data_IF_563543284093
#
_entry.id   IF_563543284093
#
_cell.length_a   1.000
_cell.length_b   1.000
_cell.length_c   1.000
_cell.angle_alpha   90.00
_cell.angle_beta   90.00
_cell.angle_gamma   90.00
#
_symmetry.space_group_name_H-M   'P 1'
#
loop_
_entity.id
_entity.type
_entity.pdbx_description
1 polymer ?
#
# COMPACT_ATOMS: atom_id res chain seq x y z
N UNK A 1 -6.43 -19.41 -10.67
CA UNK A 1 -5.42 -18.55 -11.42
C UNK A 1 -5.44 -19.15 -13.02
N UNK A 2 -6.82 -17.96 -13.72
CA UNK A 2 -7.35 -18.41 -15.01
C UNK A 2 -6.35 -18.21 -16.08
N UNK A 3 -6.05 -19.40 -16.32
CA UNK A 3 -4.94 -19.50 -17.54
C UNK A 3 -5.40 -18.10 -18.98
N UNK A 4 -6.28 -17.59 -18.84
CA UNK A 4 -7.06 -17.25 -20.30
C UNK A 4 -6.45 -15.88 -20.60
N UNK A 5 -5.96 -15.37 -19.34
CA UNK A 5 -6.13 -13.67 -20.16
C UNK A 5 -4.45 -13.18 -20.01
N UNK A 6 -3.34 -13.75 -20.32
CA UNK A 6 -1.91 -13.55 -20.51
C UNK A 6 -1.43 -13.80 -21.54
N UNK A 7 -1.09 -13.29 -22.10
CA UNK A 7 -0.49 -13.37 -23.83
C UNK A 7 1.03 -13.25 -23.09
N UNK A 8 1.67 -14.57 -23.60
CA UNK A 8 2.99 -15.08 -23.12
C UNK A 8 3.47 -14.75 -23.96
N UNK A 9 3.78 -13.53 -24.92
CA UNK A 9 4.39 -12.94 -25.11
C UNK A 9 5.51 -12.09 -24.62
N UNK A 10 7.00 -12.44 -24.54
CA UNK A 10 7.86 -11.57 -23.88
C UNK A 10 7.82 -9.94 -24.42
N UNK A 11 7.52 -8.91 -23.89
CA UNK A 11 8.18 -7.61 -24.81
C UNK A 11 9.35 -6.62 -24.09
N UNK A 12 9.32 -7.17 -23.50
CA UNK A 12 10.65 -6.78 -22.84
C UNK A 12 11.96 -7.26 -23.44
N UNK A 13 12.49 -6.62 -24.16
CA UNK A 13 13.73 -6.91 -24.72
C UNK A 13 14.92 -6.67 -23.72
N UNK A 14 14.77 -6.13 -22.65
CA UNK A 14 16.01 -6.35 -21.91
C UNK A 14 16.40 -7.81 -21.67
N UNK A 15 18.02 -7.83 -21.51
CA UNK A 15 18.28 -8.98 -20.98
C UNK A 15 18.41 -9.40 -19.37
N UNK A 16 17.61 -8.21 -18.64
CA UNK A 16 17.51 -8.20 -17.32
C UNK A 16 16.71 -9.03 -16.81
N UNK A 17 16.80 -10.30 -15.72
CA UNK A 17 16.39 -11.48 -15.51
C UNK A 17 14.46 -11.01 -15.67
N UNK A 18 13.43 -11.91 -16.31
CA UNK A 18 11.92 -11.49 -16.04
C UNK A 18 11.32 -11.72 -14.61
N UNK A 19 10.37 -11.24 -14.44
CA UNK A 19 9.79 -11.46 -12.73
C UNK A 19 9.60 -12.34 -12.88
N UNK A 20 8.69 -13.29 -14.16
CA UNK A 20 8.40 -14.65 -14.23
C UNK A 20 9.40 -15.71 -13.29
N UNK A 21 10.44 -15.65 -13.93
CA UNK A 21 11.79 -16.45 -13.52
C UNK A 21 12.31 -15.72 -12.21
N UNK A 22 11.82 -14.85 -11.22
CA UNK A 22 11.92 -14.41 -9.50
C UNK A 22 11.23 -15.04 -9.18
N UNK A 23 9.77 -14.91 -9.67
CA UNK A 23 8.88 -15.07 -8.53
C UNK A 23 9.31 -17.01 -8.90
N UNK A 24 9.71 -18.09 -10.02
CA UNK A 24 9.36 -18.75 -9.91
C UNK A 24 10.28 -18.48 -9.00
N UNK A 25 11.35 -18.99 -8.91
CA UNK A 25 12.71 -19.32 -7.96
C UNK A 25 12.26 -19.11 -6.42
N UNK A 26 11.89 -18.37 -6.04
CA UNK A 26 11.08 -17.60 -4.99
C UNK A 26 9.97 -19.08 -4.23
N UNK A 27 9.24 -19.19 -5.49
CA UNK A 27 8.48 -20.33 -5.24
C UNK A 27 8.53 -21.71 -5.23
N UNK A 28 10.04 -22.03 -6.23
CA UNK A 28 10.62 -22.93 -6.09
C UNK A 28 11.50 -23.56 -4.89
N UNK A 29 12.52 -22.12 -4.33
CA UNK A 29 13.13 -22.51 -3.27
C UNK A 29 11.81 -22.27 -2.06
N UNK A 30 10.79 -22.23 -1.72
CA UNK A 30 9.58 -22.50 -1.26
C UNK A 30 9.07 -23.73 -1.21
N UNK A 31 9.27 -24.75 -2.31
CA UNK A 31 9.06 -25.83 -2.61
C UNK A 31 10.07 -26.97 -2.05
N UNK A 32 11.26 -26.71 -2.56
CA UNK A 32 12.12 -27.17 -1.97
C UNK A 32 12.46 -27.27 -0.40
N UNK A 33 12.01 -26.25 0.02
CA UNK A 33 12.62 -26.02 1.67
C UNK A 33 11.42 -26.75 2.21
N UNK A 34 9.88 -26.71 1.78
CA UNK A 34 8.67 -27.80 1.96
C UNK A 34 8.95 -29.23 1.99
N UNK A 35 9.63 -29.54 0.80
CA UNK A 35 10.22 -31.04 0.77
C UNK A 35 11.26 -31.35 1.29
N UNK A 36 12.06 -30.87 1.45
CA UNK A 36 13.37 -31.08 2.62
C UNK A 36 12.79 -31.32 3.64
N UNK A 37 12.01 -30.37 4.42
CA UNK A 37 11.45 -30.92 5.83
C UNK A 37 10.65 -32.63 5.76
N UNK A 38 10.16 -32.92 4.37
CA UNK A 38 9.26 -33.83 4.41
C UNK A 38 9.93 -35.07 3.98
N UNK A 39 11.38 -34.98 3.49
CA UNK A 39 12.39 -36.18 3.31
C UNK A 39 12.54 -36.30 4.48
N UNK A 40 13.16 -35.61 5.66
CA UNK A 40 14.24 -35.96 6.67
C UNK A 40 13.08 -36.88 7.09
N UNK A 41 11.79 -36.81 7.33
CA UNK A 41 10.59 -37.71 8.48
C UNK A 41 10.61 -38.86 8.16
N UNK A 42 11.23 -39.04 6.46
CA UNK A 42 10.49 -40.38 5.80
C UNK A 42 11.87 -41.46 5.95
N UNK A 43 12.92 -40.90 6.26
CA UNK A 43 14.01 -41.91 5.80
C UNK A 43 15.13 -41.67 6.99
N UNK A 44 14.53 -42.05 8.22
CA UNK A 44 15.51 -42.22 9.67
C UNK A 44 15.53 -43.56 9.78
N UNK A 45 15.73 -44.47 9.09
CA UNK A 45 16.14 -46.06 9.27
C UNK A 45 16.32 -46.61 8.02
N UNK A 46 17.74 -45.54 7.08
CA UNK A 46 18.63 -46.02 6.12
C UNK A 46 20.28 -45.65 6.46
N UNK A 47 20.88 -46.24 7.01
CA UNK A 47 22.63 -46.14 7.23
C UNK A 47 23.07 -45.54 6.55
N UNK A 48 23.56 -44.05 6.81
CA UNK A 48 24.82 -44.00 5.70
C UNK A 48 26.54 -43.84 6.59
N UNK A 49 26.91 -45.94 6.40
CA UNK A 49 27.86 -46.01 6.11
C UNK A 49 28.72 -46.01 4.66
N UNK A 50 29.39 -45.23 5.02
CA UNK A 50 30.93 -45.36 3.71
C UNK A 50 31.40 -43.53 4.26
N UNK A 51 32.36 -43.62 4.60
CA UNK A 51 33.77 -43.34 4.65
C UNK A 51 34.80 -43.00 5.62
N UNK A 52 35.29 -44.00 5.77
CA UNK A 52 36.84 -44.02 6.75
C UNK A 52 37.43 -45.69 6.78
N UNK A 53 37.86 -46.07 5.73
CA UNK A 53 39.14 -47.15 6.50
C UNK A 53 40.45 -46.19 6.20
N UNK A 54 41.41 -45.87 7.15
CA UNK A 54 42.07 -47.71 7.77
C UNK A 54 42.79 -47.00 8.79
N UNK A 55 43.53 -47.55 9.82
CA UNK A 55 44.66 -47.86 10.74
C UNK A 55 44.07 -48.65 11.78
N UNK A 56 44.85 -49.86 11.73
CA UNK A 56 44.76 -50.85 12.87
C UNK A 56 44.48 -50.88 13.87
N UNK A 57 44.21 -52.63 14.53
CA UNK A 57 45.12 -53.01 15.98
C UNK A 57 44.14 -52.64 17.27
N UNK A 58 43.59 -54.26 17.45
CA UNK A 58 43.46 -54.57 18.87
C UNK A 58 42.45 -53.90 20.05
N UNK A 59 41.86 -55.24 20.66
CA UNK A 59 40.97 -55.62 21.91
C UNK A 59 39.69 -54.56 22.36
N UNK A 60 38.98 -55.26 22.55
CA UNK A 60 38.15 -55.26 23.62
C UNK A 60 37.00 -54.19 24.29
N UNK A 61 36.18 -54.00 24.42
CA UNK A 61 35.19 -54.30 25.52
C UNK A 61 33.73 -53.59 24.88
N UNK A 62 32.82 -54.33 25.63
CA UNK A 62 31.17 -53.87 25.42
C UNK A 62 30.76 -53.03 26.19
N UNK A 63 30.78 -51.64 25.92
CA UNK A 63 29.97 -50.72 25.83
C UNK A 63 28.74 -50.25 25.89
N UNK A 64 27.62 -50.53 26.86
CA UNK A 64 26.25 -50.39 27.13
C UNK A 64 26.05 -48.89 26.32
N UNK A 65 25.49 -48.45 25.53
CA UNK A 65 24.67 -46.93 25.09
C UNK A 65 23.92 -46.85 25.67
N UNK A 66 24.49 -45.26 26.94
CA UNK A 66 24.01 -44.47 27.68
C UNK A 66 22.71 -43.88 26.82
N UNK A 67 21.31 -44.01 27.39
CA UNK A 67 20.52 -43.21 26.86
C UNK A 67 20.70 -41.75 27.57
N UNK A 68 20.96 -40.99 26.31
CA UNK A 68 21.06 -39.36 26.10
C UNK A 68 19.99 -38.80 26.71
N UNK A 69 19.65 -37.36 26.86
CA UNK A 69 18.66 -36.30 27.28
C UNK A 69 17.53 -36.43 26.65
N UNK A 70 16.40 -37.21 26.86
CA UNK A 70 15.13 -36.61 26.19
C UNK A 70 14.76 -35.44 25.18
N UNK A 71 14.98 -35.45 23.71
CA UNK A 71 14.54 -34.91 22.79
C UNK A 71 12.81 -34.72 22.94
N UNK A 72 12.88 -33.36 23.90
CA UNK A 72 11.10 -32.93 24.13
C UNK A 72 10.63 -32.95 22.74
N UNK A 73 9.45 -33.25 22.12
CA UNK A 73 8.88 -33.52 21.31
C UNK A 73 8.83 -32.18 20.40
N UNK A 74 10.01 -31.24 20.07
CA UNK A 74 9.17 -29.57 18.98
C UNK A 74 7.87 -30.09 18.37
N UNK A 75 6.46 -29.78 19.09
CA UNK A 75 5.81 -29.25 18.43
C UNK A 75 5.71 -28.67 17.08
N UNK A 76 5.58 -29.06 15.89
CA UNK A 76 5.75 -28.58 14.82
C UNK A 76 4.83 -27.26 14.72
N UNK A 77 5.65 -26.07 13.98
CA UNK A 77 5.01 -24.62 14.02
C UNK A 77 3.10 -25.25 13.84
N UNK A 78 2.27 -24.55 14.19
CA UNK A 78 0.53 -24.59 13.80
C UNK A 78 0.53 -23.65 12.65
N UNK A 79 0.39 -24.58 11.65
CA UNK A 79 -0.42 -24.16 10.48
C UNK A 79 -1.60 -22.72 10.76
N UNK A 80 -0.91 -21.33 10.04
CA UNK A 80 -1.55 -20.39 10.24
C UNK A 80 -3.19 -20.56 9.48
N UNK A 81 -3.77 -20.72 10.18
CA UNK A 81 -5.37 -20.88 9.95
C UNK A 81 -6.03 -19.27 10.25
N UNK A 82 -6.83 -19.53 9.13
CA UNK A 82 -7.33 -18.47 8.51
C UNK A 82 -8.65 -18.32 9.25
N UNK A 83 -9.38 -16.98 10.18
CA UNK A 83 -10.62 -16.99 10.92
C UNK A 83 -11.74 -16.81 10.10
N UNK A 84 -12.13 -17.15 8.53
CA UNK A 84 -12.99 -16.86 8.15
C UNK A 84 -12.83 -17.46 7.34
N UNK A 85 -14.00 -18.08 6.29
CA UNK A 85 -14.60 -18.66 5.07
C UNK A 85 -14.24 -17.68 3.44
N UNK A 86 -13.46 -18.30 2.87
CA UNK A 86 -13.34 -17.19 1.57
C UNK A 86 -14.84 -17.29 1.01
N UNK A 87 -15.09 -16.07 0.25
CA UNK A 87 -16.28 -15.31 -0.60
C UNK A 87 -15.71 -16.03 -1.96
N UNK A 88 -17.30 -16.14 -2.41
CA UNK A 88 -17.46 -16.00 -3.50
C UNK A 88 -16.71 -14.71 -4.58
N UNK A 89 -16.55 -14.41 -5.86
CA UNK A 89 -16.81 -13.53 -6.39
C UNK A 89 -17.81 -13.00 -6.47
N UNK A 90 -18.23 -11.05 -6.47
CA UNK A 90 -19.42 -10.74 -6.76
C UNK A 90 -19.69 -9.41 -7.11
N UNK A 91 -20.48 -9.37 -8.12
CA UNK A 91 -20.24 -7.92 -8.92
C UNK A 91 -21.65 -7.07 -8.66
N UNK A 92 -21.82 -7.24 -7.03
CA UNK A 92 -22.50 -6.17 -6.30
C UNK A 92 -22.06 -4.59 -6.17
N UNK A 93 -23.06 -3.67 -6.13
CA UNK A 93 -22.29 -2.72 -5.94
C UNK A 93 -22.04 -2.08 -4.19
N UNK A 94 -21.95 -2.85 -3.16
CA UNK A 94 -21.65 -2.91 -2.17
C UNK A 94 -19.61 -3.74 -1.94
N UNK A 95 -19.66 -3.45 -0.77
CA UNK A 95 -18.80 -4.00 -0.05
C UNK A 95 -18.81 -5.58 0.56
N UNK A 96 -18.91 -6.84 -0.11
CA UNK A 96 -19.12 -8.34 0.59
C UNK A 96 -17.82 -8.21 1.88
N UNK A 97 -18.02 -9.20 2.97
CA UNK A 97 -17.56 -9.13 3.92
C UNK A 97 -18.04 -10.54 4.44
N UNK A 98 -16.91 -11.66 5.14
CA UNK A 98 -17.68 -12.84 5.78
C UNK A 98 -18.57 -12.13 7.06
N UNK A 99 -19.03 -13.64 7.00
CA UNK A 99 -20.35 -13.52 8.11
C UNK A 99 -19.52 -13.15 9.62
N UNK A 100 -19.92 -12.60 10.28
CA UNK A 100 -19.24 -11.54 11.72
C UNK A 100 -18.56 -10.43 11.34
N UNK A 101 -18.25 -9.68 10.21
CA UNK A 101 -17.79 -8.52 9.60
C UNK A 101 -18.66 -7.46 9.48
N UNK A 102 -18.25 -6.59 9.82
CA UNK A 102 -18.91 -4.93 8.98
C UNK A 102 -17.55 -4.05 8.71
N UNK A 103 -17.79 -3.49 7.69
CA UNK A 103 -17.40 -2.84 6.67
C UNK A 103 -18.34 -1.24 7.15
N UNK A 104 -17.78 -0.04 7.73
CA UNK A 104 -18.09 1.12 7.92
C UNK A 104 -17.16 2.17 6.88
N UNK A 105 -18.31 3.14 6.57
CA UNK A 105 -17.18 4.59 5.82
C UNK A 105 -16.85 5.71 7.01
N UNK A 106 -15.19 5.98 6.73
CA UNK A 106 -14.93 6.37 7.66
C UNK A 106 -14.70 7.97 7.27
N UNK A 107 -14.34 8.06 6.13
CA UNK A 107 -14.42 9.52 5.47
C UNK A 107 -14.44 9.15 3.98
N UNK A 108 -15.43 9.45 3.50
CA UNK A 108 -15.80 9.84 2.13
C UNK A 108 -15.43 10.65 1.39
N UNK A 109 -15.20 11.18 0.13
CA UNK A 109 -14.56 11.91 0.01
C UNK A 109 -15.45 13.00 -0.09
N UNK A 110 -14.97 14.74 0.15
CA UNK A 110 -16.02 15.77 0.70
C UNK A 110 -15.62 15.34 1.78
N UNK A 111 -15.90 14.77 3.08
CA UNK A 111 -15.94 14.55 4.35
C UNK A 111 -15.08 16.04 4.64
N UNK A 112 -15.91 17.21 5.27
CA UNK A 112 -15.38 17.95 6.29
C UNK A 112 -14.50 17.75 7.60
N UNK A 113 -13.27 17.98 7.32
CA UNK A 113 -11.97 18.06 8.19
C UNK A 113 -12.61 19.01 9.38
N UNK A 114 -12.65 20.37 9.16
CA UNK A 114 -13.05 21.12 10.28
C UNK A 114 -14.10 22.12 9.56
N UNK A 115 -14.68 23.41 10.38
CA UNK A 115 -15.95 24.47 9.91
C UNK A 115 -15.50 24.71 9.04
N UNK A 116 -14.66 25.15 8.73
CA UNK A 116 -13.87 26.25 7.10
C UNK A 116 -14.51 25.56 5.74
N UNK A 117 -14.88 23.95 5.73
CA UNK A 117 -15.59 23.69 4.74
C UNK A 117 -16.87 23.43 4.86
N UNK A 118 -17.86 23.73 3.79
CA UNK A 118 -19.18 23.38 4.12
C UNK A 118 -18.49 21.51 3.71
N UNK A 119 -20.13 21.35 4.22
CA UNK A 119 -21.02 19.83 3.82
C UNK A 119 -20.68 19.03 2.01
N UNK A 120 -20.72 17.79 1.74
CA UNK A 120 -20.00 17.74 0.76
C UNK A 120 -21.95 17.74 -0.26
N UNK A 121 -21.61 18.11 -1.23
CA UNK A 121 -23.01 18.34 -2.49
C UNK A 121 -22.36 17.51 -3.17
N UNK A 122 -23.55 16.70 -3.51
CA UNK A 122 -23.39 15.60 -4.86
C UNK A 122 -23.69 16.62 -6.10
N UNK A 123 -23.65 17.91 -6.13
CA UNK A 123 -24.12 18.23 -7.27
C UNK A 123 -22.35 19.24 -7.69
N UNK A 124 -21.92 18.93 -6.91
CA UNK A 124 -20.63 19.88 -7.25
C UNK A 124 -20.59 21.26 -6.50
N UNK A 125 -21.29 21.98 -6.08
CA UNK A 125 -20.89 23.18 -5.60
C UNK A 125 -19.64 23.72 -4.80
N UNK A 126 -20.01 22.70 -3.97
CA UNK A 126 -18.13 22.96 -2.81
C UNK A 126 -17.26 23.63 -3.82
N UNK A 127 -17.01 25.12 -2.89
CA UNK A 127 -15.94 25.69 -3.09
C UNK A 127 -14.16 24.94 -3.85
N UNK A 128 -13.36 25.54 -4.00
CA UNK A 128 -11.90 25.14 -3.73
C UNK A 128 -11.54 25.61 -2.46
N UNK A 129 -12.12 26.09 -1.75
CA UNK A 129 -12.01 26.56 -0.28
C UNK A 129 -12.30 25.26 0.45
N UNK A 130 -13.69 24.04 0.12
CA UNK A 130 -13.95 23.59 0.91
C UNK A 130 -13.08 21.94 0.29
N UNK A 131 -12.29 21.82 -0.51
CA UNK A 131 -11.71 21.25 -1.21
C UNK A 131 -10.75 21.02 -0.39
N UNK A 132 -10.11 22.55 -0.03
CA UNK A 132 -8.78 22.50 0.85
C UNK A 132 -8.96 21.85 2.31
N UNK A 133 -10.51 22.07 2.98
CA UNK A 133 -10.84 21.87 4.07
C UNK A 133 -11.33 20.52 4.25
N UNK A 134 -11.54 19.87 3.50
CA UNK A 134 -12.15 18.31 3.13
C UNK A 134 -11.41 17.26 2.86
N UNK A 135 -11.52 15.55 3.05
CA UNK A 135 -10.86 14.34 2.44
C UNK A 135 -10.92 14.75 0.77
N UNK A 136 -9.87 14.38 -0.10
CA UNK A 136 -9.83 14.53 -1.62
C UNK A 136 -10.59 13.61 -2.22
N UNK A 137 -10.17 13.32 -3.17
CA UNK A 137 -11.08 12.46 -4.33
C UNK A 137 -10.13 11.18 -4.74
N UNK A 138 -10.25 10.01 -4.68
CA UNK A 138 -10.18 8.90 -5.25
C UNK A 138 -8.46 8.56 -3.98
N UNK A 139 -9.37 8.19 -3.18
CA UNK A 139 -8.30 8.01 -1.70
C UNK A 139 -7.65 6.18 -2.23
N UNK A 140 -6.53 6.58 -1.61
CA UNK A 140 -5.78 5.90 -2.14
C UNK A 140 -4.79 5.32 -1.25
N UNK A 141 -3.13 5.19 -1.37
CA UNK A 141 -2.21 4.40 -0.22
C UNK A 141 -2.39 5.48 0.75
N UNK A 142 -2.17 4.89 1.86
CA UNK A 142 -2.94 4.99 2.99
C UNK A 142 -2.25 4.22 4.52
N UNK A 143 -1.68 5.35 5.70
CA UNK A 143 -0.96 4.73 6.65
C UNK A 143 -1.56 5.37 8.04
N UNK A 144 -1.53 4.75 8.74
CA UNK A 144 -2.11 4.83 10.39
C UNK A 144 -0.51 5.20 11.69
N UNK A 145 -0.88 6.37 12.03
CA UNK A 145 0.25 6.83 13.20
C UNK A 145 -0.59 6.58 14.69
N UNK A 146 -0.05 5.95 15.37
CA UNK A 146 -0.88 5.95 16.69
C UNK A 146 -0.67 7.30 17.82
N UNK A 147 -1.42 8.19 17.77
CA UNK A 147 -1.03 9.15 18.76
C UNK A 147 -0.59 8.16 20.17
N UNK A 148 0.10 8.97 20.67
CA UNK A 148 0.58 8.44 22.20
C UNK A 148 1.29 7.01 22.20
N UNK A 149 1.12 6.10 21.64
CA UNK A 149 1.18 4.53 21.28
C UNK A 149 -0.54 4.02 21.49
N UNK A 150 -1.39 5.29 21.16
CA UNK A 150 -3.03 4.55 21.09
C UNK A 150 -3.44 3.53 20.31
N UNK A 151 -4.02 2.61 20.65
CA UNK A 151 -4.96 1.61 19.54
C UNK A 151 -6.26 2.10 19.00
N UNK A 152 -6.37 3.02 19.39
CA UNK A 152 -7.66 3.69 19.55
C UNK A 152 -8.35 5.15 18.85
N UNK A 153 -7.09 6.04 18.98
CA UNK A 153 -6.66 7.13 18.44
C UNK A 153 -5.57 7.59 17.83
N UNK A 154 -5.43 8.02 16.62
CA UNK A 154 -4.36 8.38 15.34
C UNK A 154 -4.43 9.10 14.77
N UNK A 155 -3.16 9.43 13.83
CA UNK A 155 -3.60 10.02 12.79
C UNK A 155 -3.41 8.76 11.56
N UNK A 156 -4.42 8.89 10.79
CA UNK A 156 -4.66 8.48 9.24
C UNK A 156 -4.18 9.18 8.27
N UNK A 157 -2.98 8.86 7.56
CA UNK A 157 -2.67 9.80 6.13
C UNK A 157 -3.14 9.09 5.21
N UNK A 158 -3.82 9.58 3.73
CA UNK A 158 -3.96 9.11 3.19
C UNK A 158 -4.14 9.91 1.80
N UNK A 159 -3.47 9.38 0.75
CA UNK A 159 -3.28 10.15 -0.70
C UNK A 159 -4.62 10.17 -1.15
N UNK A 160 -4.49 11.02 -2.42
CA UNK A 160 -5.94 11.37 -2.87
C UNK A 160 -5.67 11.67 -4.72
N UNK A 161 -5.49 10.54 -5.26
CA UNK A 161 -4.38 10.06 -6.36
C UNK A 161 -5.18 11.14 -8.01
N UNK A 162 -6.49 10.96 -7.91
CA UNK A 162 -6.82 12.10 -9.36
C UNK A 162 -8.29 12.51 -9.07
N UNK A 163 -8.87 12.64 -9.85
CA UNK A 163 -10.27 13.64 -9.78
C UNK A 163 -11.52 12.77 -10.86
N UNK A 164 -12.34 13.15 -10.63
CA UNK A 164 -13.56 12.98 -11.58
C UNK A 164 -13.96 14.60 -11.90
N UNK A 165 -13.97 15.07 -12.84
CA UNK A 165 -14.50 16.37 -13.41
C UNK A 165 -16.02 16.42 -13.35
N UNK A 166 -16.75 15.70 -13.89
CA UNK A 166 -18.24 15.16 -13.85
C UNK A 166 -18.53 15.35 -12.87
N UNK A 167 -17.83 14.79 -11.80
CA UNK A 167 -18.68 14.96 -10.17
C UNK A 167 -18.11 16.24 -9.77
N UNK A 168 -16.99 16.66 -9.89
CA UNK A 168 -16.27 17.77 -9.05
C UNK A 168 -16.89 19.43 -9.66
N UNK A 169 -17.59 18.94 -10.53
CA UNK A 169 -18.33 20.05 -11.09
C UNK A 169 -19.53 20.41 -11.41
N UNK A 170 -20.39 21.09 -11.47
CA UNK A 170 -21.98 21.01 -11.23
C UNK A 170 -22.40 20.67 -13.11
N UNK A 171 -21.15 21.39 -14.00
CA UNK A 171 -21.51 21.04 -15.56
C UNK A 171 -20.37 20.44 -15.97
N UNK A 172 -19.66 19.75 -15.25
CA UNK A 172 -18.25 19.19 -15.49
C UNK A 172 -17.22 20.47 -15.93
N UNK A 173 -15.94 20.11 -16.44
CA UNK A 173 -14.83 20.97 -16.34
C UNK A 173 -15.37 21.83 -17.67
N UNK A 174 -15.42 23.88 -17.64
CA UNK A 174 -16.04 24.45 -18.88
C UNK A 174 -15.00 24.96 -18.89
N UNK A 175 -15.37 25.97 -19.96
CA UNK A 175 -14.53 27.06 -20.78
C UNK A 175 -14.78 28.33 -20.95
N UNK A 176 -14.30 29.35 -20.47
CA UNK A 176 -14.81 30.87 -20.50
C UNK A 176 -13.33 31.11 -21.51
N UNK A 177 -13.98 31.92 -22.67
CA UNK A 177 -12.72 32.21 -24.02
C UNK A 177 -11.99 31.23 -24.21
N UNK A 178 -12.11 30.07 -24.31
CA UNK A 178 -10.74 29.06 -24.08
C UNK A 178 -10.42 28.72 -23.06
N UNK A 179 -10.53 29.59 -22.01
CA UNK A 179 -9.48 29.30 -21.07
C UNK A 179 -10.23 28.45 -20.11
N UNK A 180 -9.84 27.84 -19.17
CA UNK A 180 -10.13 27.22 -17.76
C UNK A 180 -10.59 28.13 -16.56
N UNK A 181 -11.70 28.09 -15.77
CA UNK A 181 -11.88 29.08 -15.10
C UNK A 181 -10.39 28.89 -13.92
N UNK A 182 -10.14 29.88 -13.13
CA UNK A 182 -9.18 29.86 -11.78
C UNK A 182 -9.69 29.16 -11.12
N UNK A 183 -11.14 29.06 -10.45
CA UNK A 183 -11.46 28.63 -9.36
C UNK A 183 -12.15 27.31 -9.54
N UNK A 184 -12.48 26.54 -11.05
CA UNK A 184 -12.39 25.50 -11.00
C UNK A 184 -10.95 24.88 -11.30
N UNK A 185 -9.60 25.15 -11.45
CA UNK A 185 -7.96 24.43 -11.67
C UNK A 185 -8.13 24.34 -10.47
N UNK A 186 -8.14 25.29 -9.08
CA UNK A 186 -8.01 25.36 -7.75
C UNK A 186 -8.60 24.38 -6.98
N UNK A 187 -9.98 24.70 -7.38
CA UNK A 187 -10.92 23.75 -7.05
C UNK A 187 -10.23 21.90 -7.32
N UNK A 188 -9.85 21.31 -8.81
CA UNK A 188 -9.11 20.15 -9.00
C UNK A 188 -7.48 19.94 -8.13
N UNK A 189 -7.44 21.24 -8.37
CA UNK A 189 -5.30 21.09 -7.57
C UNK A 189 -6.16 20.69 -5.86
N UNK A 190 -7.01 21.21 -5.00
CA UNK A 190 -7.15 20.77 -4.09
C UNK A 190 -8.05 19.54 -3.66
N UNK A 191 -8.62 19.23 -4.87
CA UNK A 191 -9.11 17.67 -4.74
C UNK A 191 -7.64 16.60 -4.71
N UNK A 192 -6.87 16.95 -4.65
CA UNK A 192 -6.13 15.89 -4.78
C UNK A 192 -4.37 16.05 -3.95
N UNK A 193 -3.62 14.91 -3.64
CA UNK A 193 -2.73 15.51 -2.49
C UNK A 193 -2.97 14.54 -1.43
N UNK A 194 -2.45 15.07 -0.31
CA UNK A 194 -2.50 14.34 1.01
C UNK A 194 -3.50 14.66 1.76
N UNK A 195 -4.34 13.91 2.93
CA UNK A 195 -5.25 14.44 3.79
C UNK A 195 -4.37 13.73 5.29
N UNK A 196 -4.36 13.93 5.92
CA UNK A 196 -4.26 13.96 7.69
C UNK A 196 -5.44 14.23 8.05
N UNK A 197 -5.82 13.17 8.83
CA UNK A 197 -7.36 13.08 9.32
C UNK A 197 -6.75 12.23 10.93
N UNK A 198 -6.91 13.08 11.47
CA UNK A 198 -6.77 12.76 13.01
C UNK A 198 -8.50 11.50 13.29
N UNK A 199 -8.27 10.63 13.95
CA UNK A 199 -9.42 9.58 13.89
C UNK A 199 -9.25 9.28 15.42
N UNK A 200 -10.63 8.60 15.82
CA UNK A 200 -10.55 8.10 17.21
C UNK A 200 -11.85 6.85 17.00
N UNK A 201 -11.55 5.69 17.69
CA UNK A 201 -12.67 4.80 17.54
C UNK A 201 -13.41 5.41 18.94
N UNK A 202 -14.68 4.98 18.82
CA UNK A 202 -15.88 5.45 19.63
C UNK A 202 -17.28 4.49 19.65
N UNK A 203 -17.43 3.84 20.46
CA UNK A 203 -18.44 2.87 21.02
C UNK A 203 -18.11 1.71 19.52
N UNK A 204 -16.91 1.51 19.46
CA UNK A 204 -16.26 0.19 18.15
C UNK A 204 -16.48 1.03 17.12
N UNK A 205 -16.62 1.96 16.52
CA UNK A 205 -16.48 2.45 15.42
C UNK A 205 -15.66 3.72 15.67
N UNK A 206 -14.59 4.25 14.14
CA UNK A 206 -14.06 4.96 13.95
C UNK A 206 -14.37 6.12 13.43
N UNK A 207 -14.39 7.50 13.75
CA UNK A 207 -14.73 8.54 13.52
C UNK A 207 -13.38 9.28 13.21
N UNK A 208 -13.62 10.64 12.07
CA UNK A 208 -12.71 11.75 11.78
C UNK A 208 -13.09 12.85 13.24
N UNK A 209 -12.14 13.13 14.13
CA UNK A 209 -12.31 14.17 14.59
C UNK A 209 -12.52 15.54 14.50
N UNK A 210 -13.25 16.04 14.15
CA UNK A 210 -13.95 17.27 13.63
C UNK A 210 -12.94 18.28 13.92
N UNK A 211 -12.78 19.69 13.55
CA UNK A 211 -11.80 20.72 14.33
C UNK A 211 -10.30 20.26 14.84
N UNK A 212 -10.11 18.96 14.53
CA UNK A 212 -8.85 18.28 15.25
C UNK A 212 -7.26 19.44 14.77
N UNK A 213 -6.60 20.22 16.17
CA UNK A 213 -5.72 20.51 15.12
C UNK A 213 -4.53 19.65 14.33
N UNK A 214 -4.65 18.98 14.15
CA UNK A 214 -4.37 17.73 13.54
C UNK A 214 -4.85 17.47 11.95
N UNK A 215 -5.44 17.71 11.92
CA UNK A 215 -6.04 17.52 10.41
C UNK A 215 -5.79 18.97 9.66
N UNK A 216 -5.29 18.39 8.48
CA UNK A 216 -4.55 18.74 7.45
C UNK A 216 -4.48 18.31 6.07
N UNK A 217 -4.67 19.31 5.06
CA UNK A 217 -4.65 19.23 3.38
C UNK A 217 -2.61 19.31 3.01
N UNK A 218 -2.77 18.62 2.49
CA UNK A 218 -1.31 19.01 1.24
C UNK A 218 -1.47 18.73 0.04
N UNK A 219 -2.01 19.51 -0.54
CA UNK A 219 -2.38 19.77 -2.34
C UNK A 219 -1.36 19.85 -3.11
N UNK A 220 -1.74 19.88 -4.49
CA UNK A 220 -0.53 20.27 -5.17
C UNK A 220 -0.42 21.44 -5.23
N UNK A 221 -0.30 22.73 -4.84
CA UNK A 221 -0.49 23.74 -4.84
C UNK A 221 0.33 24.18 -3.15
N UNK A 222 0.56 23.29 -2.47
CA UNK A 222 1.05 23.43 -0.85
C UNK A 222 2.31 23.94 -1.24
N UNK A 223 2.93 24.59 -0.84
CA UNK A 223 4.37 24.96 -1.02
C UNK A 223 5.21 23.79 0.23
N UNK A 224 6.81 23.41 -0.77
CA UNK A 224 7.22 22.51 0.18
C UNK A 224 8.77 22.23 -0.49
N UNK A 225 9.74 22.53 0.89
CA UNK A 225 10.96 22.24 1.11
C UNK A 225 11.41 21.37 -0.34
N UNK A 226 12.27 21.55 -0.95
CA UNK A 226 13.30 20.52 -2.04
C UNK A 226 14.58 20.13 -1.26
N UNK A 227 14.51 19.14 -0.98
CA UNK A 227 15.45 18.58 -1.00
C UNK A 227 16.40 17.37 -1.64
N UNK A 228 17.70 17.25 -0.80
CA UNK A 228 18.49 16.18 -2.06
C UNK A 228 19.55 17.24 -2.74
N UNK A 229 19.82 16.28 -3.74
CA UNK A 229 21.65 16.79 -4.38
C UNK A 229 20.87 17.69 -5.21
N UNK A 230 19.25 17.80 -6.16
CA UNK A 230 18.71 18.50 -6.98
C UNK A 230 18.79 20.18 -6.52
N UNK A 231 18.24 19.86 -4.85
CA UNK A 231 18.11 21.06 -4.54
C UNK A 231 18.79 22.63 -4.57
N UNK A 232 18.35 23.77 -5.11
CA UNK A 232 19.36 24.77 -5.12
C UNK A 232 19.92 24.99 -6.86
N UNK A 233 19.97 23.90 -7.42
CA UNK A 233 20.46 23.57 -8.85
C UNK A 233 19.63 24.50 -9.84
N UNK A 234 20.38 24.69 -10.65
CA UNK A 234 19.90 26.10 -11.55
C UNK A 234 18.26 25.08 -12.53
N UNK A 235 18.14 23.53 -12.40
CA UNK A 235 17.20 22.52 -13.59
C UNK A 235 15.78 23.00 -12.65
N UNK A 236 16.04 23.21 -10.98
CA UNK A 236 14.95 23.42 -10.29
C UNK A 236 14.72 25.04 -10.33
N UNK A 237 14.85 26.11 -10.70
CA UNK A 237 14.57 27.32 -10.10
C UNK A 237 13.65 27.98 -11.33
N UNK A 238 12.48 28.46 -10.76
CA UNK A 238 11.52 29.10 -11.34
C UNK A 238 10.90 30.31 -10.58
N UNK A 239 9.90 31.01 -11.75
CA UNK A 239 9.52 32.02 -11.03
C UNK A 239 9.20 31.93 -9.46
N UNK A 240 8.20 30.81 -9.30
CA UNK A 240 7.90 30.39 -7.98
C UNK A 240 9.37 30.13 -6.73
N UNK A 241 10.25 29.58 -7.20
CA UNK A 241 10.99 29.49 -6.82
C UNK A 241 12.62 30.01 -7.01
N UNK A 242 13.24 31.31 -7.05
CA UNK A 242 13.81 31.40 -7.47
C UNK A 242 15.58 31.24 -7.27
N UNK A 243 15.14 30.71 -6.08
CA UNK A 243 16.84 29.86 -5.63
C UNK A 243 16.19 28.69 -5.51
N UNK A 244 15.27 27.82 -6.11
CA UNK A 244 15.52 26.37 -6.33
C UNK A 244 15.38 25.49 -5.30
N UNK A 245 14.79 26.40 -4.07
CA UNK A 245 14.76 25.47 -2.80
C UNK A 245 13.40 25.29 -1.86
N UNK A 246 12.33 25.37 -3.01
CA UNK A 246 10.67 25.08 -3.42
C UNK A 246 10.32 24.71 -3.95
N UNK A 247 9.37 23.48 -4.37
CA UNK A 247 8.12 23.17 -4.88
C UNK A 247 6.68 23.81 -4.49
N UNK A 248 5.62 23.58 -5.65
CA UNK A 248 4.39 23.47 -5.15
C UNK A 248 4.10 21.81 -5.38
N UNK A 249 3.46 20.99 -4.15
CA UNK A 249 3.03 20.25 -4.59
C UNK A 249 3.70 19.05 -4.38
N UNK A 250 2.67 17.67 -3.96
CA UNK A 250 2.06 16.61 -4.42
C UNK A 250 1.71 16.35 -5.24
N UNK A 251 2.04 15.23 -6.28
CA UNK A 251 1.05 14.56 -7.38
C UNK A 251 1.50 13.20 -7.23
N UNK A 252 0.72 12.52 -6.51
CA UNK A 252 0.76 11.14 -6.39
C UNK A 252 1.75 10.02 -7.26
N UNK A 253 3.05 9.49 -7.25
CA UNK A 253 3.85 9.24 -7.71
C UNK A 253 3.26 8.43 -9.36
N UNK A 254 1.79 7.64 -8.90
CA UNK A 254 2.01 6.28 -10.08
C UNK A 254 1.54 7.31 -11.26
N UNK A 255 1.13 8.25 -11.44
CA UNK A 255 0.65 8.97 -12.19
C UNK A 255 2.07 9.33 -13.55
N UNK A 256 3.27 9.38 -13.21
CA UNK A 256 4.53 9.46 -14.24
C UNK A 256 4.59 8.24 -15.40
N UNK A 257 3.80 6.75 -15.07
CA UNK A 257 3.69 5.92 -15.78
C UNK A 257 3.07 5.89 -17.41
N UNK A 258 2.09 6.74 -17.66
CA UNK A 258 0.96 6.82 -18.64
C UNK A 258 1.50 7.70 -20.01
N UNK A 259 2.59 8.51 -19.56
CA UNK A 259 2.61 9.81 -20.70
C UNK A 259 3.70 9.46 -21.86
N UNK A 260 4.44 8.18 -21.88
CA UNK A 260 5.38 7.69 -23.19
C UNK A 260 4.52 7.14 -23.82
N UNK A 261 3.02 7.18 -24.33
CA UNK A 261 2.60 6.04 -25.51
C UNK A 261 2.04 7.17 -26.01
N UNK A 262 2.03 8.45 -26.68
CA UNK A 262 1.49 9.28 -27.90
C UNK A 262 1.86 9.58 -28.46
N UNK A 263 3.12 9.41 -29.02
CA UNK A 263 3.98 10.19 -30.04
C UNK A 263 4.78 9.08 -30.57
N UNK A 264 4.36 8.49 -31.59
CA UNK A 264 5.03 7.05 -32.51
C UNK A 264 4.17 6.41 -33.32
#
# INVERSE_FOLDING_TARGET
MSKSITDKVIRNSSGNLPFSEILERNLSRRAVMRGSLAALATMGSLSLAACGGSHDDDDDEAATPETGPGTTPTTPPQALKLGFDSLPASMTDACVVPAGYVAHVIGAWGTPLNDNAQAWDKNGNNSSNDLLNSTGMHHDGMHYFPLEGSATEGLLVVNHEYIDQGALHPNGATRVAGKRPAEEVRKEVNAHGVAVMHIRKDNGRWQIVNNSRFNRRFTSATAMKLAGPVAGTDWVKTPFSPNGSQVRGDLPPDLVRHRHRAQG
#
